data_IF_426606415971
#
_entry.id   IF_426606415971
#
_cell.length_a   1.000
_cell.length_b   1.000
_cell.length_c   1.000
_cell.angle_alpha   90.00
_cell.angle_beta   90.00
_cell.angle_gamma   90.00
#
_symmetry.space_group_name_H-M   'P 1'
#
loop_
_entity.id
_entity.type
_entity.pdbx_description
1 polymer ?
#
# COMPACT_ATOMS: atom_id res chain seq x y z
N UNK A 1 4.18 12.88 -2.71
CA UNK A 1 4.97 13.01 -3.99
C UNK A 1 6.63 13.42 -3.40
N UNK A 2 7.57 12.51 -3.65
CA UNK A 2 8.83 13.07 -3.31
C UNK A 2 9.37 13.93 -4.02
N UNK A 3 10.56 14.24 -3.82
CA UNK A 3 12.01 15.20 -4.44
C UNK A 3 11.82 15.28 -5.81
N UNK A 4 11.35 14.11 -6.43
CA UNK A 4 11.95 14.00 -7.50
C UNK A 4 10.60 13.65 -8.17
N UNK A 5 9.38 14.43 -7.76
CA UNK A 5 7.83 13.78 -8.34
C UNK A 5 7.85 12.81 -8.27
N UNK A 6 8.37 11.96 -8.14
CA UNK A 6 7.26 10.42 -7.86
C UNK A 6 6.43 10.34 -6.91
N UNK A 7 5.63 9.80 -7.64
CA UNK A 7 4.09 9.47 -6.86
C UNK A 7 4.07 7.92 -6.14
N UNK A 8 3.59 7.64 -4.63
CA UNK A 8 3.19 6.77 -4.21
C UNK A 8 2.12 6.11 -3.68
N UNK A 9 1.01 5.13 -4.23
CA UNK A 9 0.43 4.57 -3.27
C UNK A 9 0.80 3.13 -2.78
N UNK A 10 0.66 3.69 -1.18
CA UNK A 10 1.10 2.08 -0.19
C UNK A 10 -0.20 1.42 0.10
N UNK A 11 -0.27 0.10 0.21
CA UNK A 11 -1.34 -0.56 0.47
C UNK A 11 -0.82 -1.66 1.20
N UNK A 12 -1.50 -1.38 2.81
CA UNK A 12 -0.84 -2.55 3.79
C UNK A 12 -2.41 -3.41 3.14
N UNK A 13 -2.12 -4.58 3.15
CA UNK A 13 -3.46 -5.79 2.70
C UNK A 13 -3.13 -7.18 3.49
N UNK A 14 -3.91 -7.60 4.93
CA UNK A 14 -3.62 -8.51 5.65
C UNK A 14 -4.38 -10.08 4.94
N UNK A 15 -4.91 -9.57 4.05
CA UNK A 15 -5.56 -10.98 3.20
C UNK A 15 -4.99 -11.09 1.86
N UNK A 16 -5.15 -12.17 1.32
CA UNK A 16 -4.12 -12.16 -0.01
C UNK A 16 -5.27 -12.07 -1.23
N UNK A 17 -6.22 -12.08 -0.50
CA UNK A 17 -7.61 -11.56 -1.91
C UNK A 17 -7.32 -10.22 -1.99
N UNK A 18 -7.28 -9.11 -1.12
CA UNK A 18 -7.07 -7.46 -1.15
C UNK A 18 -5.64 -7.22 -1.87
N UNK A 19 -4.87 -8.24 -2.75
CA UNK A 19 -3.77 -7.58 -3.11
C UNK A 19 -3.99 -8.20 -4.72
N UNK A 20 -5.05 -8.61 -5.24
CA UNK A 20 -5.16 -9.40 -6.34
C UNK A 20 -4.65 -8.06 -7.36
N UNK A 21 -3.72 -8.33 -8.91
CA UNK A 21 -3.12 -8.03 -9.74
C UNK A 21 -3.97 -6.66 -10.23
N UNK A 22 -5.49 -7.25 -10.61
CA UNK A 22 -6.63 -6.38 -11.05
C UNK A 22 -6.28 -5.01 -10.00
N UNK A 23 -6.17 -5.48 -9.03
CA UNK A 23 -6.57 -4.17 -7.62
C UNK A 23 -5.63 -2.92 -8.08
N UNK A 24 -4.35 -3.93 -8.06
CA UNK A 24 -3.28 -2.97 -8.52
C UNK A 24 -3.03 -1.96 -9.69
N UNK A 25 -3.50 -2.70 -10.52
CA UNK A 25 -3.99 -2.18 -12.14
C UNK A 25 -5.24 -0.53 -11.76
N UNK A 26 -5.92 -1.20 -10.70
CA UNK A 26 -7.18 0.08 -10.54
C UNK A 26 -6.48 0.65 -10.29
N UNK A 27 -6.12 0.82 -8.71
CA UNK A 27 -5.17 2.09 -7.98
C UNK A 27 -3.70 2.67 -8.91
N UNK A 28 -3.59 1.86 -9.88
CA UNK A 28 -2.33 2.96 -11.18
C UNK A 28 -3.18 3.90 -11.29
N UNK A 29 -4.35 3.34 -12.07
CA UNK A 29 -5.47 4.22 -13.38
C UNK A 29 -5.94 5.31 -12.30
N UNK A 30 -6.56 4.81 -11.19
CA UNK A 30 -6.64 6.36 -9.80
C UNK A 30 -5.34 7.04 -9.85
N UNK A 31 -4.36 6.79 -9.39
CA UNK A 31 -3.22 7.63 -9.31
C UNK A 31 -3.38 8.89 -10.38
N UNK A 32 -3.52 8.31 -11.87
CA UNK A 32 -2.93 8.91 -13.19
C UNK A 32 -4.31 10.01 -12.82
N UNK A 33 -5.25 9.68 -13.12
CA UNK A 33 -7.29 9.93 -12.95
C UNK A 33 -6.79 11.44 -12.11
N UNK A 34 -6.49 11.30 -11.28
CA UNK A 34 -6.28 12.17 -10.05
C UNK A 34 -5.28 13.11 -10.18
N UNK A 35 -4.54 13.33 -11.25
CA UNK A 35 -3.15 14.30 -11.33
C UNK A 35 -3.27 15.10 -12.82
N UNK A 36 -4.15 15.10 -13.13
CA UNK A 36 -4.07 16.00 -14.43
C UNK A 36 -5.53 16.49 -14.55
N UNK A 37 -5.39 17.50 -14.89
CA UNK A 37 -6.87 18.65 -15.24
C UNK A 37 -7.27 18.20 -16.59
N UNK A 38 -8.53 18.44 -16.44
CA UNK A 38 -8.62 18.19 -18.38
C UNK A 38 -8.16 19.23 -19.48
N UNK A 39 -7.22 18.68 -20.24
CA UNK A 39 -7.06 19.29 -21.27
C UNK A 39 -5.52 19.03 -21.06
N UNK A 40 -4.89 18.76 -19.86
CA UNK A 40 -3.76 18.84 -19.39
C UNK A 40 -3.04 17.54 -19.80
N UNK A 41 -1.80 18.34 -20.78
CA UNK A 41 -0.50 16.85 -21.63
C UNK A 41 -0.51 15.47 -20.75
N UNK A 42 -0.76 14.46 -21.10
CA UNK A 42 -0.39 12.97 -20.60
C UNK A 42 1.75 13.10 -19.99
N UNK A 43 1.97 13.89 -20.87
CA UNK A 43 3.60 13.64 -20.58
C UNK A 43 4.11 14.41 -19.26
N UNK A 44 2.94 15.15 -18.57
CA UNK A 44 2.89 16.02 -17.23
C UNK A 44 2.91 14.67 -16.05
N UNK A 45 2.30 13.75 -16.46
CA UNK A 45 2.30 12.38 -15.54
C UNK A 45 4.33 11.57 -14.56
N UNK A 46 3.66 11.70 -13.53
CA UNK A 46 5.32 11.25 -13.14
C UNK A 46 5.66 9.99 -13.19
N UNK A 47 6.87 9.61 -12.48
CA UNK A 47 6.42 8.24 -12.37
C UNK A 47 5.62 7.64 -11.50
N UNK A 48 5.05 6.85 -11.59
CA UNK A 48 3.39 6.26 -10.53
C UNK A 48 4.27 5.06 -9.75
N UNK A 49 4.41 4.44 -8.46
CA UNK A 49 4.29 3.65 -7.87
C UNK A 49 2.94 3.30 -7.23
N UNK A 50 2.03 1.87 -7.32
CA UNK A 50 1.34 1.28 -6.65
C UNK A 50 2.60 0.27 -5.56
N UNK A 51 2.52 0.37 -4.34
CA UNK A 51 3.55 -0.85 -3.39
C UNK A 51 2.05 -1.41 -2.31
N UNK A 52 1.85 -2.70 -2.43
CA UNK A 52 0.84 -3.50 -2.32
C UNK A 52 2.11 -4.53 -0.61
N UNK A 53 1.80 -3.87 0.06
CA UNK A 53 2.58 -4.94 1.32
C UNK A 53 1.36 -5.75 1.85
N UNK A 54 1.46 -7.16 1.62
CA UNK A 54 1.31 -8.36 2.17
C UNK A 54 1.63 -9.22 3.24
N UNK A 55 0.58 -9.67 3.89
CA UNK A 55 0.86 -10.45 5.15
C UNK A 55 1.55 -11.85 4.49
N UNK A 56 1.32 -12.12 3.35
CA UNK A 56 1.42 -13.49 2.80
C UNK A 56 1.88 -13.24 1.18
N UNK A 57 2.91 -13.99 0.76
CA UNK A 57 3.19 -13.86 -0.51
C UNK A 57 2.11 -13.81 -1.66
N UNK A 58 1.57 -12.52 -1.81
CA UNK A 58 0.44 -12.76 -3.30
C UNK A 58 0.05 -12.84 -4.50
N UNK A 59 1.72 -13.42 -4.60
CA UNK A 59 2.03 -13.64 -6.44
C UNK A 59 2.34 -15.23 -6.27
N UNK A 60 2.94 -16.10 -5.07
CA UNK A 60 3.14 -17.36 -4.94
C UNK A 60 4.14 -17.56 -5.24
N UNK A 61 5.61 -17.05 -6.13
CA UNK A 61 6.67 -17.63 -6.33
C UNK A 61 7.66 -17.32 -5.14
N UNK A 62 7.58 -16.87 -4.03
CA UNK A 62 8.19 -17.02 -3.25
C UNK A 62 9.28 -16.07 -2.93
N UNK A 63 9.35 -15.20 -3.44
CA UNK A 63 10.25 -13.84 -3.34
C UNK A 63 9.75 -12.90 -2.66
N UNK A 64 10.14 -12.31 -1.46
CA UNK A 64 10.60 -11.22 -0.83
C UNK A 64 10.06 -10.13 -1.40
N UNK A 65 10.04 -9.45 -2.56
CA UNK A 65 9.50 -8.81 -3.22
C UNK A 65 9.47 -9.00 -4.97
N UNK A 66 8.50 -8.25 -5.28
CA UNK A 66 8.25 -8.39 -6.87
C UNK A 66 8.27 -6.93 -7.65
N UNK A 67 9.00 -6.86 -8.69
CA UNK A 67 8.91 -5.62 -9.57
C UNK A 67 8.12 -5.89 -10.64
N UNK A 68 6.92 -5.55 -10.78
CA UNK A 68 6.55 -5.41 -11.94
C UNK A 68 6.25 -4.66 -13.22
N UNK A 69 6.70 -4.73 -14.33
CA UNK A 69 6.45 -3.44 -15.53
C UNK A 69 6.13 -4.04 -16.19
N UNK A 70 5.49 -3.40 -17.48
CA UNK A 70 4.90 -3.63 -18.84
C UNK A 70 6.29 -3.83 -19.75
N UNK A 71 6.10 -4.71 -20.99
CA UNK A 71 7.16 -4.97 -21.56
C UNK A 71 6.58 -5.24 -23.05
N UNK A 72 6.88 -4.63 -24.10
CA UNK A 72 6.79 -4.67 -25.84
C UNK A 72 6.97 -6.58 -25.86
N UNK A 73 5.84 -7.32 -26.17
CA UNK A 73 6.33 -8.55 -26.54
C UNK A 73 6.97 -9.05 -27.63
N UNK A 74 7.01 -7.89 -28.54
CA UNK A 74 7.71 -8.42 -30.02
C UNK A 74 8.70 -8.29 -29.85
N UNK A 75 9.52 -7.87 -28.67
CA UNK A 75 10.70 -7.20 -28.78
C UNK A 75 12.02 -7.61 -27.37
N UNK A 76 10.85 -8.13 -26.22
CA UNK A 76 10.98 -8.14 -25.45
C UNK A 76 11.41 -6.87 -24.14
N UNK A 77 11.46 -5.15 -24.68
CA UNK A 77 11.65 -4.49 -24.20
C UNK A 77 10.71 -4.05 -23.56
N UNK A 78 11.36 -3.01 -22.29
CA UNK A 78 10.36 -2.28 -21.74
C UNK A 78 9.55 -1.10 -22.22
N UNK A 79 8.17 -1.48 -22.05
CA UNK A 79 7.36 0.03 -22.15
C UNK A 79 7.74 1.06 -20.86
N UNK A 80 7.90 1.96 -21.99
CA UNK A 80 8.41 3.39 -21.24
C UNK A 80 7.22 4.02 -20.08
N UNK A 81 6.10 3.41 -20.18
CA UNK A 81 5.12 4.70 -19.37
C UNK A 81 5.59 5.12 -17.86
N UNK A 82 6.49 4.59 -17.44
CA UNK A 82 7.00 5.27 -15.85
C UNK A 82 5.66 4.93 -15.06
N UNK A 83 4.88 3.38 -14.64
CA UNK A 83 3.77 3.23 -14.44
C UNK A 83 4.55 1.81 -13.67
N UNK A 84 4.40 1.90 -12.32
CA UNK A 84 5.11 0.43 -11.62
C UNK A 84 4.33 -0.02 -10.48
N UNK A 85 4.66 -0.79 -10.82
CA UNK A 85 3.37 -2.10 -8.83
C UNK A 85 5.10 -2.88 -8.47
N UNK A 86 4.79 -2.68 -7.32
CA UNK A 86 5.80 -3.56 -6.63
C UNK A 86 4.68 -4.39 -5.65
N UNK A 87 5.19 -5.64 -5.10
CA UNK A 87 4.52 -6.55 -4.17
C UNK A 87 6.01 -6.99 -3.32
N UNK A 88 5.29 -6.86 -1.72
CA UNK A 88 6.24 -6.83 -0.87
C UNK A 88 5.26 -8.14 0.52
N UNK A 89 6.21 -9.19 0.49
CA UNK A 89 5.86 -10.16 1.74
C UNK A 89 6.08 -9.68 3.01
N UNK A 90 5.69 -9.10 3.73
CA UNK A 90 5.87 -8.86 4.86
C UNK A 90 6.18 -9.81 5.63
N UNK A 91 5.98 -11.49 5.81
CA UNK A 91 6.67 -12.16 6.86
C UNK A 91 8.21 -12.30 6.25
N UNK A 92 8.54 -11.90 4.83
CA UNK A 92 10.45 -11.94 5.00
C UNK A 92 10.98 -10.72 5.89
N UNK A 93 11.47 -11.66 6.95
CA UNK A 93 12.09 -10.44 7.65
C UNK A 93 13.59 -10.91 8.23
N UNK A 94 14.07 -11.28 6.67
CA UNK A 94 15.57 -11.80 6.84
C UNK A 94 16.43 -10.20 6.91
N UNK A 95 17.95 -10.59 7.36
CA UNK A 95 18.65 -9.20 8.00
C UNK A 95 19.06 -8.50 6.63
N UNK A 96 18.06 -7.89 6.04
CA UNK A 96 17.89 -6.95 5.18
C UNK A 96 17.35 -5.61 5.17
N UNK A 97 17.70 -4.31 4.54
CA UNK A 97 17.17 -3.39 4.79
C UNK A 97 15.65 -3.73 4.77
N UNK A 98 15.03 -4.44 3.51
CA UNK A 98 13.78 -4.43 3.55
C UNK A 98 12.71 -5.17 4.60
N UNK A 99 14.16 -6.59 4.73
CA UNK A 99 13.60 -7.48 5.72
C UNK A 99 13.00 -6.65 7.21
N UNK A 100 14.05 -5.89 7.51
CA UNK A 100 14.18 -5.32 8.96
C UNK A 100 12.90 -4.10 8.90
N UNK A 101 12.74 -3.99 7.64
CA UNK A 101 11.02 -2.39 7.74
C UNK A 101 10.29 -3.54 7.85
N UNK A 102 10.21 -4.53 7.22
CA UNK A 102 8.78 -5.65 7.07
C UNK A 102 8.83 -6.06 8.91
N UNK A 103 9.85 -6.31 9.15
CA UNK A 103 9.83 -6.57 11.06
C UNK A 103 9.31 -5.42 11.69
N UNK A 104 9.47 -4.41 11.48
CA UNK A 104 9.50 -3.22 12.25
C UNK A 104 7.54 -2.93 11.95
N UNK A 105 7.34 -3.16 11.01
CA UNK A 105 5.45 -3.49 10.39
C UNK A 105 4.96 -4.52 11.94
N UNK A 106 5.42 -5.26 12.45
CA UNK A 106 4.76 -6.43 12.96
C UNK A 106 5.39 -6.26 14.09
N UNK A 107 5.55 -5.21 14.55
CA UNK A 107 6.42 -4.66 16.12
C UNK A 107 5.35 -4.06 16.65
N UNK A 108 5.34 -4.73 17.80
CA UNK A 108 4.36 -3.85 18.75
C UNK A 108 4.74 -3.11 19.40
N UNK A 109 5.94 -3.02 20.08
CA UNK A 109 6.89 -2.34 20.84
C UNK A 109 7.77 -1.25 20.74
N UNK A 110 7.72 0.06 20.20
CA UNK A 110 8.67 0.59 19.65
C UNK A 110 10.04 0.55 19.82
N UNK A 111 10.48 0.06 21.07
CA UNK A 111 11.67 -0.28 21.34
C UNK A 111 12.17 -1.65 20.29
N UNK A 112 11.83 -2.20 20.18
CA UNK A 112 11.80 -3.43 18.80
C UNK A 112 12.50 -3.07 17.87
N UNK A 113 11.72 -2.06 17.09
CA UNK A 113 12.10 -0.88 15.63
C UNK A 113 13.62 -0.56 15.42
N UNK A 114 13.54 -1.63 14.32
CA UNK A 114 14.98 -0.67 14.11
C UNK A 114 15.00 0.36 12.88
N UNK A 115 13.97 0.72 12.33
CA UNK A 115 13.59 2.00 12.23
C UNK A 115 13.85 2.95 12.58
N UNK A 116 14.44 3.92 12.97
CA UNK A 116 14.35 5.42 14.20
C UNK A 116 13.09 6.35 13.59
N UNK A 117 12.69 6.56 12.69
CA UNK A 117 11.63 7.44 11.99
C UNK A 117 10.74 6.47 12.17
N UNK A 118 9.97 5.68 12.31
CA UNK A 118 9.07 4.53 13.13
C UNK A 118 8.93 4.75 14.08
N UNK A 119 10.36 3.92 14.48
CA UNK A 119 10.19 3.76 16.29
C UNK A 119 9.78 5.25 16.82
N UNK A 120 10.31 6.21 16.36
CA UNK A 120 9.82 7.18 16.99
C UNK A 120 8.23 7.71 16.70
N UNK A 121 7.61 7.36 15.49
CA UNK A 121 6.20 8.18 15.01
C UNK A 121 5.41 7.00 15.98
N UNK A 122 5.64 6.16 15.95
CA UNK A 122 4.87 4.88 16.98
C UNK A 122 5.02 5.42 18.13
N UNK A 123 6.35 5.60 19.00
CA UNK A 123 6.23 5.62 20.30
C UNK A 123 5.36 7.55 20.64
N UNK A 124 5.43 8.07 19.12
CA UNK A 124 4.61 9.68 19.81
C UNK A 124 2.93 8.91 19.78
N UNK A 125 2.66 8.19 18.82
CA UNK A 125 1.16 7.70 18.75
C UNK A 125 1.01 7.05 19.85
N UNK A 126 1.38 6.26 20.48
CA UNK A 126 1.42 5.32 21.78
C UNK A 126 1.75 5.98 23.06
N UNK A 127 2.36 7.15 23.03
CA UNK A 127 2.64 7.52 24.48
C UNK A 127 2.37 9.30 24.43
N UNK A 128 2.11 9.80 23.60
CA UNK A 128 1.46 11.03 23.91
C UNK A 128 -0.25 11.16 23.89
N UNK A 129 -0.41 11.87 24.80
CA UNK A 129 -2.00 12.53 24.79
C UNK A 129 -2.88 12.76 23.64
N UNK A 130 -1.84 13.24 22.56
CA UNK A 130 -2.23 14.01 20.98
C UNK A 130 -2.48 12.89 20.26
N UNK A 131 -1.22 11.68 20.09
CA UNK A 131 -1.13 10.75 19.84
C UNK A 131 -1.97 9.39 19.74
N UNK A 132 -2.60 8.93 21.43
CA UNK A 132 -3.70 8.18 21.71
C UNK A 132 -4.85 9.46 21.25
N UNK A 133 -5.42 10.16 20.87
CA UNK A 133 -6.87 10.95 20.92
C UNK A 133 -6.59 10.72 19.76
N UNK A 134 -5.62 10.79 18.68
CA UNK A 134 -5.67 10.50 17.29
C UNK A 134 -6.12 8.77 16.77
N UNK A 135 -5.23 8.04 17.77
CA UNK A 135 -5.70 6.95 17.23
C UNK A 135 -7.19 6.10 17.87
N UNK A 136 -7.70 7.07 19.05
CA UNK A 136 -8.89 6.45 19.00
C UNK A 136 -9.52 6.70 18.33
N UNK A 137 -9.98 7.84 17.58
CA UNK A 137 -10.25 8.90 16.23
C UNK A 137 -10.45 8.01 15.18
N UNK A 138 -9.20 8.08 14.39
CA UNK A 138 -9.03 6.99 13.59
C UNK A 138 -9.66 5.44 13.87
N UNK A 139 -10.07 4.69 15.34
CA UNK A 139 -10.38 3.40 15.60
C UNK A 139 -11.85 3.71 15.38
N UNK A 140 -12.85 4.90 15.65
CA UNK A 140 -13.93 5.07 16.00
C UNK A 140 -14.21 4.78 14.62
N UNK A 141 -13.71 5.70 13.75
CA UNK A 141 -13.79 5.96 11.89
C UNK A 141 -14.35 4.88 11.24
N UNK A 142 -13.39 3.68 11.87
CA UNK A 142 -12.72 2.36 11.10
C UNK A 142 -13.87 1.41 11.24
N UNK A 143 -14.48 1.39 12.91
CA UNK A 143 -15.87 0.70 13.06
C UNK A 143 -17.04 1.23 12.79
N UNK A 144 -17.06 2.82 12.84
CA UNK A 144 -18.18 3.33 11.75
C UNK A 144 -18.43 2.82 10.22
N UNK A 145 -17.18 3.11 9.87
CA UNK A 145 -17.11 2.49 8.45
C UNK A 145 -17.73 0.94 8.04
N UNK A 146 -17.11 0.02 9.01
CA UNK A 146 -17.46 -1.54 8.84
C UNK A 146 -18.58 -1.89 9.70
N UNK A 147 -19.35 -0.78 10.61
CA UNK A 147 -20.85 -1.33 10.91
C UNK A 147 -21.65 -0.64 9.60
N UNK A 148 -21.09 0.11 8.40
CA UNK A 148 -21.98 1.19 7.36
C UNK A 148 -21.72 -0.45 6.43
N UNK A 149 -20.60 -0.50 5.84
CA UNK A 149 -20.42 -1.85 5.39
C UNK A 149 -21.07 -3.20 5.51
N UNK A 150 -21.09 -3.53 6.69
CA UNK A 150 -22.27 -4.65 7.26
C UNK A 150 -23.70 -4.53 6.85
N UNK A 151 -23.89 -3.43 7.40
CA UNK A 151 -25.29 -2.86 6.81
C UNK A 151 -25.85 -3.07 5.19
N UNK A 152 -25.22 -2.30 4.56
CA UNK A 152 -25.29 -2.57 3.02
C UNK A 152 -25.21 -4.11 2.51
N UNK A 153 -24.19 -4.98 2.85
CA UNK A 153 -24.19 -6.71 2.62
C UNK A 153 -25.25 -7.12 3.34
N UNK A 154 -26.08 -7.39 4.24
CA UNK A 154 -27.10 -7.75 4.99
C UNK A 154 -28.21 -7.37 4.10
N UNK A 155 -28.39 -6.29 3.75
CA UNK A 155 -29.79 -5.22 2.87
C UNK A 155 -30.05 -6.01 1.27
N UNK A 156 -28.23 -6.20 0.83
CA UNK A 156 -28.40 -6.73 -0.37
C UNK A 156 -28.86 -8.18 -0.27
N UNK A 157 -27.94 -8.79 0.64
CA UNK A 157 -28.58 -10.38 0.51
C UNK A 157 -29.95 -10.72 0.53
N UNK A 158 -30.80 -9.57 1.30
CA UNK A 158 -32.35 -10.04 1.61
C UNK A 158 -33.35 -10.04 0.48
N UNK A 159 -32.56 -8.82 -0.12
CA UNK A 159 -33.10 -8.52 -2.07
C UNK A 159 -33.17 -9.55 -3.11
N UNK A 160 -32.46 -10.29 -2.42
CA UNK A 160 -32.44 -12.20 -3.51
C UNK A 160 -33.36 -12.98 -2.66
#
# INVERSE_FOLDING_TARGET
MDREHNLYNVEIQQKREGASPKRARYHSGLLDMNLLEPGEAYQKLPNSYVILITETDALGYHLPIYHISRKIQENGRDFPDCAHIIYVDSKNQEDTALGRLMHDFHCKEPEEMYNPVLRQQVYQFKNTREGVKLMCREMDKIYRDGERNGQKVGQDEVKR
#
